data_IF_031361956034
#
_entry.id   IF_031361956034
#
_cell.length_a   1.000
_cell.length_b   1.000
_cell.length_c   1.000
_cell.angle_alpha   90.00
_cell.angle_beta   90.00
_cell.angle_gamma   90.00
#
_symmetry.space_group_name_H-M   'P 1'
#
loop_
_entity.id
_entity.type
_entity.pdbx_description
1 polymer ?
#
# COMPACT_ATOMS: atom_id res chain seq x y z
N UNK A 1 -10.24 -3.31 -11.67
CA UNK A 1 -10.36 -3.55 -10.04
C UNK A 1 -10.51 -5.03 -9.33
N UNK A 2 -10.99 -5.62 -10.34
CA UNK A 2 -11.17 -7.23 -9.66
C UNK A 2 -10.04 -7.82 -9.38
N UNK A 3 -8.93 -7.84 -10.43
CA UNK A 3 -8.02 -8.68 -9.93
C UNK A 3 -7.39 -8.15 -9.33
N UNK A 4 -7.14 -7.27 -8.75
CA UNK A 4 -6.08 -6.75 -7.61
C UNK A 4 -6.29 -6.90 -6.76
N UNK A 5 -8.08 -6.72 -6.53
CA UNK A 5 -8.55 -7.50 -4.61
C UNK A 5 -8.49 -8.94 -4.89
N UNK A 6 -8.79 -9.36 -6.07
CA UNK A 6 -8.61 -11.11 -5.84
C UNK A 6 -7.04 -11.71 -5.21
N UNK A 7 -5.88 -10.89 -5.76
CA UNK A 7 -4.43 -10.80 -5.86
C UNK A 7 -4.34 -10.61 -4.63
N UNK A 8 -4.84 -9.61 -3.87
CA UNK A 8 -5.00 -8.71 -2.44
C UNK A 8 -5.53 -10.00 -1.23
N UNK A 9 -7.10 -10.70 -1.68
CA UNK A 9 -7.50 -11.51 -1.03
C UNK A 9 -6.52 -12.56 -0.75
N UNK A 10 -5.73 -13.21 -2.32
CA UNK A 10 -4.92 -14.41 -2.22
C UNK A 10 -4.18 -14.58 -1.43
N UNK A 11 -3.25 -12.82 -1.44
CA UNK A 11 -2.32 -12.66 -0.21
C UNK A 11 -3.16 -12.55 1.29
N UNK A 12 -3.39 -12.03 1.28
CA UNK A 12 -4.05 -12.31 3.24
C UNK A 12 -4.60 -13.89 3.48
N UNK A 13 -4.97 -15.06 2.76
CA UNK A 13 -5.43 -15.94 2.82
C UNK A 13 -4.24 -16.87 3.03
N UNK A 14 -2.84 -16.73 2.37
CA UNK A 14 -1.26 -17.08 2.51
C UNK A 14 -0.76 -16.75 3.49
N UNK A 15 -0.66 -15.42 3.44
CA UNK A 15 0.12 -14.23 4.78
C UNK A 15 1.68 -14.76 4.48
N UNK A 16 2.49 -15.67 4.02
CA UNK A 16 4.01 -15.38 4.53
C UNK A 16 4.90 -14.55 3.96
N UNK A 17 4.93 -13.45 4.94
CA UNK A 17 5.51 -12.02 4.26
C UNK A 17 6.74 -12.15 3.77
N UNK A 18 7.51 -13.18 4.81
CA UNK A 18 8.77 -13.26 4.73
C UNK A 18 9.10 -14.39 3.17
N UNK A 19 7.88 -15.00 2.85
CA UNK A 19 8.19 -15.73 1.49
C UNK A 19 6.91 -15.30 0.45
N UNK A 20 6.84 -13.91 0.60
CA UNK A 20 5.63 -13.25 -0.11
C UNK A 20 5.74 -13.77 -1.72
N UNK A 21 6.81 -13.80 -2.39
CA UNK A 21 7.29 -14.26 -3.68
C UNK A 21 7.03 -15.35 -4.20
N UNK A 22 6.86 -16.45 -3.01
CA UNK A 22 6.04 -18.24 -3.11
C UNK A 22 4.85 -18.07 -3.72
N UNK A 23 4.17 -16.92 -2.90
CA UNK A 23 2.64 -17.17 -2.69
C UNK A 23 1.90 -16.01 -3.87
N UNK A 24 2.84 -14.78 -4.52
CA UNK A 24 2.31 -14.25 -5.04
C UNK A 24 3.85 -13.78 -5.57
N UNK A 25 4.64 -14.34 -7.11
CA UNK A 25 5.81 -14.12 -7.62
C UNK A 25 5.90 -12.71 -8.11
N UNK A 26 5.05 -12.01 -8.67
CA UNK A 26 5.25 -10.48 -8.73
C UNK A 26 5.05 -9.53 -7.37
N UNK A 27 5.14 -10.49 -6.64
CA UNK A 27 5.10 -9.09 -5.04
C UNK A 27 6.53 -8.88 -4.80
N UNK A 28 7.36 -7.94 -4.30
CA UNK A 28 8.16 -7.02 -3.70
C UNK A 28 7.88 -6.05 -2.11
N UNK A 29 8.78 -6.88 -1.46
CA UNK A 29 8.75 -6.00 -0.04
C UNK A 29 9.75 -4.29 -0.54
N UNK A 30 9.00 -3.13 -0.42
CA UNK A 30 9.96 -2.23 -0.63
C UNK A 30 10.61 -1.50 0.90
N UNK A 31 9.76 -2.32 1.80
CA UNK A 31 9.93 -1.21 3.23
C UNK A 31 8.88 -2.28 4.52
N UNK A 32 9.72 -1.65 5.66
CA UNK A 32 8.80 -2.37 6.97
C UNK A 32 8.32 -1.18 7.54
N UNK A 33 7.21 -0.95 8.40
CA UNK A 33 6.93 -0.01 9.00
C UNK A 33 6.79 -0.78 10.93
N UNK A 34 6.68 -0.21 11.92
CA UNK A 34 6.16 -0.76 12.84
C UNK A 34 4.97 -1.69 12.75
N UNK A 35 3.66 -0.75 12.10
CA UNK A 35 2.72 -1.36 11.92
C UNK A 35 2.15 -1.75 10.49
N UNK A 36 3.04 -1.68 9.66
CA UNK A 36 2.66 -1.78 8.60
C UNK A 36 3.91 -2.40 7.39
N UNK A 37 3.44 -2.78 6.39
CA UNK A 37 4.77 -3.63 5.60
C UNK A 37 3.98 -3.33 4.15
N UNK A 38 5.43 -2.15 3.44
CA UNK A 38 4.89 -1.70 2.01
C UNK A 38 5.70 -2.70 0.74
N UNK A 39 4.99 -2.82 -0.21
CA UNK A 39 5.24 -3.86 -1.19
C UNK A 39 4.63 -3.72 -2.57
N UNK A 40 5.25 -3.76 -3.34
CA UNK A 40 4.77 -3.69 -4.79
C UNK A 40 4.32 -4.97 -5.41
N UNK A 41 3.17 -4.56 -6.14
CA UNK A 41 2.94 -5.66 -6.99
C UNK A 41 2.67 -5.55 -8.28
N UNK A 42 4.02 -6.04 -9.25
CA UNK A 42 4.14 -5.87 -10.32
C UNK A 42 4.71 -4.31 -10.52
N UNK A 43 5.14 -3.55 -11.35
CA UNK A 43 5.89 -2.57 -11.84
C UNK A 43 5.17 -0.94 -11.34
N UNK A 44 4.22 -1.04 -11.77
CA UNK A 44 2.77 0.12 -11.70
C UNK A 44 2.92 1.04 -10.67
N UNK A 45 2.52 -0.18 -9.35
CA UNK A 45 1.17 0.49 -8.06
C UNK A 45 2.87 -0.24 -7.17
N UNK A 46 2.89 0.40 -5.56
CA UNK A 46 3.21 0.19 -4.19
C UNK A 46 1.88 0.27 -3.22
N UNK A 47 1.89 -1.15 -2.49
CA UNK A 47 0.71 -1.03 -1.54
C UNK A 47 0.92 -1.45 -0.12
N UNK A 48 -0.16 -0.46 0.67
CA UNK A 48 0.70 -0.26 2.29
C UNK A 48 -0.43 -1.54 3.46
N UNK A 49 0.35 -2.23 3.41
CA UNK A 49 -0.56 -3.21 4.61
C UNK A 49 -0.97 -2.72 5.59
N UNK A 50 -1.99 -2.49 6.25
CA UNK A 50 -2.50 -2.10 7.68
C UNK A 50 -3.30 -3.13 8.36
N UNK A 51 -2.91 -3.82 8.80
CA UNK A 51 -3.72 -5.55 9.07
C UNK A 51 -4.22 -5.36 10.87
N UNK A 52 -4.46 -4.17 11.35
CA UNK A 52 -5.04 -3.77 13.05
C UNK A 52 -6.39 -3.50 12.78
N UNK A 53 -7.38 -3.16 12.34
CA UNK A 53 -8.23 -2.95 11.94
C UNK A 53 -9.38 -4.49 12.85
N UNK A 54 -10.21 -4.34 13.53
CA UNK A 54 -11.32 -5.13 14.59
C UNK A 54 -12.31 -5.14 13.40
N UNK A 55 -12.69 -4.38 12.92
CA UNK A 55 -14.06 -4.32 12.18
C UNK A 55 -14.18 -3.83 11.29
N UNK A 56 -14.71 -4.04 9.62
CA UNK A 56 -14.53 -3.53 8.14
C UNK A 56 -15.06 -2.21 8.33
N UNK A 57 -15.74 -1.68 8.78
CA UNK A 57 -15.76 -0.33 8.92
C UNK A 57 -15.11 0.41 9.80
N UNK A 58 -14.11 0.21 10.70
CA UNK A 58 -12.92 0.91 10.76
C UNK A 58 -12.03 1.08 9.84
N UNK A 59 -12.11 -0.22 9.20
CA UNK A 59 -10.65 -0.31 8.24
C UNK A 59 -11.38 1.08 7.29
N UNK A 60 -12.82 0.63 6.48
CA UNK A 60 -13.37 1.48 5.76
C UNK A 60 -13.18 2.89 6.14
N UNK A 61 -13.54 3.50 7.20
CA UNK A 61 -13.55 4.86 7.74
C UNK A 61 -11.96 5.12 7.35
N UNK A 62 -10.93 4.71 7.64
CA UNK A 62 -9.46 4.70 7.53
C UNK A 62 -9.30 5.05 6.08
N UNK A 63 -9.59 4.00 5.19
CA UNK A 63 -9.54 4.06 3.74
C UNK A 63 -9.98 5.57 3.19
N UNK A 64 -11.27 5.43 3.41
CA UNK A 64 -12.40 7.33 2.94
C UNK A 64 -11.10 8.33 3.77
N UNK A 65 -10.43 8.22 4.86
CA UNK A 65 -10.17 9.53 5.23
C UNK A 65 -8.59 9.58 4.45
N UNK A 66 -8.19 8.36 4.37
CA UNK A 66 -6.98 8.46 3.38
C UNK A 66 -7.32 8.96 1.92
N UNK A 67 -8.44 8.63 1.64
CA UNK A 67 -8.75 9.33 0.10
C UNK A 67 -9.39 11.20 0.10
N UNK A 68 -9.86 10.82 1.33
CA UNK A 68 -10.18 12.50 1.76
C UNK A 68 -9.46 13.77 1.68
N UNK A 69 -8.22 12.85 2.48
CA UNK A 69 -6.44 14.14 2.70
C UNK A 69 -6.11 13.61 1.49
N UNK A 70 -5.79 12.71 0.32
CA UNK A 70 -5.34 13.15 -1.13
C UNK A 70 -5.70 14.07 -1.83
N UNK A 71 -7.30 13.80 -1.60
CA UNK A 71 -7.91 15.03 -2.19
C UNK A 71 -8.12 16.65 -1.99
N UNK A 72 -7.61 16.58 -0.88
CA UNK A 72 -7.68 18.22 0.02
C UNK A 72 -6.04 18.31 -0.31
N UNK A 73 -4.68 17.66 -0.62
CA UNK A 73 -3.62 17.87 -1.00
C UNK A 73 -3.77 18.25 -2.44
N UNK A 74 -4.58 17.57 -3.18
CA UNK A 74 -4.76 17.80 -5.15
C UNK A 74 -5.53 19.38 -4.79
N UNK A 75 -6.47 20.04 -4.09
CA UNK A 75 -7.41 21.09 -4.21
C UNK A 75 -6.48 22.36 -3.54
N UNK A 76 -5.01 21.82 -3.00
CA UNK A 76 -3.98 22.95 -2.50
C UNK A 76 -3.00 22.70 -3.79
N UNK A 77 -2.68 22.28 -4.90
CA UNK A 77 -2.19 21.84 -6.09
C UNK A 77 -1.11 21.13 -5.71
N UNK A 78 -0.94 20.83 -4.73
CA UNK A 78 -0.02 19.37 -4.33
C UNK A 78 -0.17 18.14 -5.09
N UNK A 79 0.85 17.92 -5.58
CA UNK A 79 0.66 17.33 -6.49
C UNK A 79 0.79 15.26 -5.99
N UNK A 80 -0.03 14.80 -6.12
CA UNK A 80 -0.56 13.30 -5.33
C UNK A 80 -0.68 12.60 -6.50
N UNK A 81 0.45 10.88 -6.08
CA UNK A 81 0.00 10.24 -6.80
C UNK A 81 -1.51 9.61 -6.88
N UNK A 82 -2.07 8.91 -8.08
CA UNK A 82 -3.12 8.31 -8.31
C UNK A 82 -2.93 6.95 -6.89
N UNK A 83 -3.82 7.11 -5.98
CA UNK A 83 -4.28 5.95 -4.97
C UNK A 83 -5.93 6.02 -4.97
N UNK A 84 -5.49 4.62 -4.07
CA UNK A 84 -6.92 4.23 -3.77
C UNK A 84 -6.67 3.38 -2.40
N UNK A 85 -7.53 2.31 -2.30
CA UNK A 85 -7.83 2.16 -0.73
C UNK A 85 -8.53 0.64 -1.10
N UNK A 86 -8.26 -0.84 -0.51
CA UNK A 86 -8.77 -1.63 -0.54
C UNK A 86 -9.12 -2.47 0.98
N UNK A 87 -10.21 -2.91 1.14
CA UNK A 87 -10.16 -3.46 2.33
C UNK A 87 -10.59 -4.99 2.40
N UNK A 88 -10.06 -5.56 3.39
CA UNK A 88 -9.98 -7.08 3.31
C UNK A 88 -10.12 -7.65 4.60
N UNK A 89 -10.90 -8.71 4.56
CA UNK A 89 -11.03 -9.18 5.72
C UNK A 89 -9.49 -10.51 5.63
N UNK A 90 -8.57 -10.13 6.93
CA UNK A 90 -7.43 -10.83 7.23
C UNK A 90 -7.63 -11.96 7.79
N UNK A 91 -6.70 -12.62 8.65
CA UNK A 91 -6.86 -13.69 9.18
C UNK A 91 -7.28 -13.80 10.86
N UNK A 92 -7.79 -14.27 11.60
CA UNK A 92 -7.87 -13.93 13.09
C UNK A 92 -8.70 -13.08 13.55
N UNK A 93 -10.08 -13.16 12.41
CA UNK A 93 -10.47 -11.72 12.70
C UNK A 93 -10.56 -10.18 12.47
N UNK A 94 -9.38 -10.30 12.11
CA UNK A 94 -8.85 -8.63 11.81
C UNK A 94 -8.86 -7.97 10.44
N UNK A 95 -9.31 -7.32 9.87
CA UNK A 95 -9.48 -6.91 8.70
C UNK A 95 -8.34 -5.50 8.70
N UNK A 96 -7.99 -5.74 7.07
CA UNK A 96 -7.00 -5.06 6.40
C UNK A 96 -7.02 -3.84 5.70
N UNK A 97 -6.57 -3.05 5.96
CA UNK A 97 -6.43 -1.72 4.93
C UNK A 97 -5.00 -1.84 4.00
N UNK A 98 -5.43 -1.83 2.64
CA UNK A 98 -4.70 -1.24 1.71
C UNK A 98 -4.45 -0.33 1.08
N UNK A 99 -3.40 0.56 1.39
CA UNK A 99 -3.86 1.69 0.63
C UNK A 99 -2.89 1.18 -0.76
N UNK A 100 -3.04 1.74 -2.14
CA UNK A 100 -2.63 1.67 -3.37
C UNK A 100 -1.90 3.28 -3.23
N UNK A 101 -0.53 3.03 -4.28
CA UNK A 101 -0.27 4.44 -5.37
C UNK A 101 0.45 4.29 -6.06
N UNK A 102 0.80 4.82 -7.09
CA UNK A 102 1.36 4.50 -8.15
C UNK A 102 3.20 5.11 -7.61
N UNK A 103 3.72 4.19 -8.37
CA UNK A 103 5.37 4.50 -7.69
C UNK A 103 5.56 5.48 -8.47
N UNK A 104 6.39 6.77 -8.02
CA UNK A 104 6.90 7.57 -7.91
C UNK A 104 8.45 6.89 -9.13
N UNK A 105 9.32 8.07 -10.14
CA UNK A 105 10.06 7.66 -10.39
C UNK A 105 11.70 7.04 -9.47
N UNK A 106 11.72 6.33 -9.46
CA UNK A 106 13.45 6.24 -8.59
C UNK A 106 13.85 6.81 -7.91
N UNK A 107 14.43 7.76 -9.29
CA UNK A 107 15.33 9.03 -9.63
C UNK A 107 14.56 10.56 -9.01
N UNK A 108 13.27 10.49 -8.93
CA UNK A 108 13.16 12.20 -8.27
C UNK A 108 12.89 11.61 -6.61
N UNK A 109 13.35 10.62 -6.12
CA UNK A 109 12.82 10.62 -4.53
C UNK A 109 13.92 11.22 -4.02
N UNK A 110 14.01 11.93 -2.91
CA UNK A 110 14.87 13.17 -2.63
C UNK A 110 16.34 12.66 -1.90
N UNK A 111 15.97 10.98 -1.04
CA UNK A 111 17.64 10.72 -0.94
C UNK A 111 18.23 10.16 -1.62
N UNK A 112 18.14 9.94 -3.08
CA UNK A 112 18.65 9.23 -4.01
C UNK A 112 19.47 10.72 -4.39
N UNK A 113 18.60 11.91 -4.41
CA UNK A 113 18.92 12.77 -5.31
C UNK A 113 20.06 13.94 -4.41
N UNK A 114 20.05 13.96 -3.05
CA UNK A 114 20.53 14.30 -2.02
C UNK A 114 22.01 13.38 -2.53
N UNK A 115 21.92 11.75 -2.08
CA UNK A 115 23.28 10.94 -1.98
C UNK A 115 24.09 11.67 -3.20
N UNK A 116 23.74 11.93 -4.78
CA UNK A 116 24.21 12.06 -5.95
C UNK A 116 24.63 13.79 -6.21
N UNK A 117 24.58 14.76 -4.42
CA UNK A 117 24.61 15.85 -4.95
C UNK A 117 26.01 16.20 -4.54
N UNK A 118 26.67 15.37 -3.41
CA UNK A 118 28.34 16.08 -2.55
C UNK A 118 28.23 17.03 -1.95
N UNK A 119 26.97 17.02 -1.32
CA UNK A 119 27.15 18.15 -0.29
C UNK A 119 27.88 17.49 1.03
#
# INVERSE_FOLDING_TARGET
MEIILEKLKRFESTLDIENIKKEIPEAEILGYGEISTVFALGDDYAYKRLPIFKSKEDADKYGELYKKYNSSLQELEIFVPENNYYTIKGRNGIYVSYLSQSKLNPNSICHKIVSKANV
#
